data_IF_782710165816
#
_entry.id   IF_782710165816
#
_cell.length_a   1.000
_cell.length_b   1.000
_cell.length_c   1.000
_cell.angle_alpha   90.00
_cell.angle_beta   90.00
_cell.angle_gamma   90.00
#
_symmetry.space_group_name_H-M   'P 1'
#
loop_
_entity.id
_entity.type
_entity.pdbx_description
1 polymer ?
#
# COMPACT_ATOMS: atom_id res chain seq x y z
N UNK A 1 13.71 -4.75 53.32
CA UNK A 1 12.52 -4.38 52.93
C UNK A 1 12.75 -3.58 51.58
N UNK A 2 11.89 -3.23 50.56
CA UNK A 2 11.84 -2.12 49.93
C UNK A 2 11.30 -0.44 50.66
N UNK A 3 11.93 0.01 51.43
CA UNK A 3 11.43 1.39 51.96
C UNK A 3 10.02 2.10 51.95
N UNK A 4 9.25 1.56 51.44
CA UNK A 4 8.12 2.39 50.44
C UNK A 4 7.37 2.30 52.29
N UNK A 5 7.05 2.08 53.07
CA UNK A 5 6.13 2.19 54.08
C UNK A 5 6.47 2.27 55.28
N UNK A 6 7.57 2.27 56.00
CA UNK A 6 7.97 2.71 57.09
C UNK A 6 7.66 2.17 58.39
N UNK A 7 7.36 0.19 58.24
CA UNK A 7 6.53 -0.38 59.51
C UNK A 7 7.56 -0.75 60.30
N UNK A 8 7.18 -0.22 61.48
CA UNK A 8 7.95 -0.42 62.62
C UNK A 8 8.24 -2.14 63.15
N UNK A 9 9.24 -2.46 63.54
CA UNK A 9 9.60 -3.73 63.97
C UNK A 9 9.37 -3.40 65.61
N UNK A 10 9.04 -3.91 66.79
CA UNK A 10 9.39 -4.16 67.78
C UNK A 10 10.63 -4.56 67.99
N UNK A 11 11.74 -4.60 68.82
CA UNK A 11 13.06 -5.04 68.98
C UNK A 11 12.00 -6.28 70.54
N UNK A 12 12.87 -7.53 70.37
CA UNK A 12 12.79 -8.36 71.58
C UNK A 12 12.98 -7.99 72.58
N UNK A 13 12.29 -8.17 73.34
CA UNK A 13 11.91 -7.70 75.20
C UNK A 13 11.41 -6.51 75.07
N UNK A 14 10.69 -5.85 74.04
CA UNK A 14 10.19 -4.41 74.14
C UNK A 14 8.33 -4.52 75.11
N UNK A 15 8.24 -3.79 76.49
CA UNK A 15 7.14 -4.12 76.83
C UNK A 15 6.03 -3.29 76.27
N UNK A 16 5.96 -2.62 75.29
CA UNK A 16 5.18 -1.27 75.09
C UNK A 16 5.19 -1.87 73.56
N UNK A 17 5.23 -3.04 73.60
CA UNK A 17 5.28 -3.44 71.99
C UNK A 17 3.37 -2.97 71.05
N UNK A 18 2.62 -2.70 71.44
CA UNK A 18 1.55 -2.38 71.37
C UNK A 18 1.12 -1.13 70.20
N UNK A 19 2.28 -0.09 71.03
CA UNK A 19 2.19 1.20 70.14
C UNK A 19 2.41 1.38 68.71
N UNK A 20 4.17 0.40 68.44
CA UNK A 20 4.72 0.69 67.55
C UNK A 20 3.28 -0.17 66.42
N UNK A 21 2.90 -1.48 66.99
CA UNK A 21 1.89 -2.50 66.18
C UNK A 21 0.56 -1.32 65.91
N UNK A 22 0.13 -0.57 66.47
CA UNK A 22 -0.97 -0.07 66.39
C UNK A 22 -0.83 1.03 65.60
N UNK A 23 0.05 2.35 65.14
CA UNK A 23 1.03 2.83 64.58
C UNK A 23 1.17 2.23 63.02
N UNK A 24 1.32 1.06 63.17
CA UNK A 24 1.46 -0.10 61.75
C UNK A 24 0.16 -0.25 60.93
N UNK A 25 -1.07 -0.39 62.57
CA UNK A 25 -2.04 -0.44 61.90
C UNK A 25 -2.77 0.23 61.13
N UNK A 26 -2.97 1.42 61.75
CA UNK A 26 -3.45 2.84 61.47
C UNK A 26 -2.84 3.27 59.92
N UNK A 27 -1.28 3.23 59.90
CA UNK A 27 -0.89 3.14 58.40
C UNK A 27 -1.33 1.84 57.37
N UNK A 28 -1.52 0.87 57.46
CA UNK A 28 -1.62 -0.23 56.87
C UNK A 28 -2.93 -0.05 56.20
N UNK A 29 -4.55 0.62 56.87
CA UNK A 29 -5.93 1.06 56.99
C UNK A 29 -5.40 1.93 55.41
N UNK A 30 -4.42 3.14 55.68
CA UNK A 30 -4.55 3.96 54.01
C UNK A 30 -3.61 3.43 53.13
N UNK A 31 -2.72 2.88 53.70
CA UNK A 31 -1.31 2.21 52.87
C UNK A 31 -1.57 0.79 51.84
N UNK A 32 -2.33 -0.32 52.30
CA UNK A 32 -3.28 -0.62 51.61
C UNK A 32 -4.23 -0.43 50.89
N UNK A 33 -4.10 -0.61 49.70
CA UNK A 33 -5.04 -0.02 48.61
C UNK A 33 -6.43 -1.41 48.65
N UNK A 34 -7.86 -1.33 48.55
CA UNK A 34 -8.71 -2.05 49.02
C UNK A 34 -9.35 -2.32 48.02
N UNK A 35 -9.64 -3.76 47.33
CA UNK A 35 -10.22 -4.00 46.41
C UNK A 35 -11.54 -4.62 46.11
N UNK A 36 -12.24 -4.52 45.98
CA UNK A 36 -13.35 -5.08 45.67
C UNK A 36 -14.67 -4.77 44.46
N UNK A 37 -15.65 -5.08 44.75
CA UNK A 37 -16.93 -4.52 43.49
C UNK A 37 -17.08 -2.90 44.21
N UNK A 38 -17.87 -1.83 43.28
CA UNK A 38 -17.82 -0.51 43.31
C UNK A 38 -19.23 -0.66 44.13
N UNK A 39 -20.26 -1.72 43.96
CA UNK A 39 -21.37 -1.75 45.15
C UNK A 39 -20.47 -2.19 46.44
N UNK A 40 -20.07 -2.73 47.12
CA UNK A 40 -18.88 -2.83 48.63
C UNK A 40 -18.80 -2.07 49.13
N UNK A 41 -18.45 -0.57 47.86
CA UNK A 41 -17.56 0.35 48.38
C UNK A 41 -17.89 1.14 49.89
N UNK A 42 -19.48 0.62 50.42
CA UNK A 42 -20.25 1.53 51.55
C UNK A 42 -20.20 0.82 52.76
N UNK A 43 -19.04 -0.69 52.23
CA UNK A 43 -18.85 -1.63 53.85
C UNK A 43 -17.40 -0.83 54.36
N UNK A 44 -16.82 0.09 54.00
CA UNK A 44 -15.57 0.52 53.95
C UNK A 44 -15.60 1.44 54.54
N UNK A 45 -15.13 2.27 55.86
CA UNK A 45 -14.95 3.06 56.32
C UNK A 45 -13.82 4.00 55.27
N UNK A 46 -14.22 5.30 54.92
CA UNK A 46 -13.48 6.22 53.98
C UNK A 46 -12.24 7.27 54.80
N UNK A 47 -11.44 6.59 55.23
CA UNK A 47 -10.29 7.04 55.64
C UNK A 47 -9.45 8.02 55.20
N UNK A 48 -9.57 9.07 55.93
CA UNK A 48 -8.50 9.84 54.89
C UNK A 48 -6.95 9.22 54.23
N UNK A 49 -6.72 9.70 52.89
CA UNK A 49 -5.93 8.64 51.94
C UNK A 49 -5.95 7.24 51.83
N UNK A 50 -7.16 6.55 52.45
CA UNK A 50 -7.10 5.60 52.15
C UNK A 50 -8.22 5.50 50.55
N UNK A 51 -7.50 4.43 49.95
CA UNK A 51 -7.92 3.94 48.50
C UNK A 51 -8.30 2.71 48.53
N UNK A 52 -9.49 3.27 47.30
CA UNK A 52 -10.43 1.93 46.95
C UNK A 52 -10.56 1.75 45.19
N UNK A 53 -10.32 0.69 45.00
CA UNK A 53 -10.79 0.32 43.49
C UNK A 53 -11.40 -0.70 43.35
N UNK A 54 -12.58 -0.26 42.64
CA UNK A 54 -13.25 -1.31 42.11
C UNK A 54 -13.00 -1.91 40.83
N UNK A 55 -13.12 -3.40 41.56
CA UNK A 55 -12.15 -4.58 40.42
C UNK A 55 -13.15 -4.16 39.17
N UNK A 56 -14.77 -4.74 39.32
CA UNK A 56 -15.97 -4.93 38.34
C UNK A 56 -15.59 -3.52 37.39
N UNK A 57 -15.41 -2.01 38.09
CA UNK A 57 -15.82 -1.24 37.01
C UNK A 57 -14.76 -0.20 36.52
N UNK A 58 -13.66 -0.71 37.40
CA UNK A 58 -12.27 -0.10 37.53
C UNK A 58 -11.92 1.34 38.00
N UNK A 59 -13.07 1.93 38.21
CA UNK A 59 -13.32 3.21 39.55
C UNK A 59 -12.23 2.84 40.35
N UNK A 60 -11.32 4.34 41.01
CA UNK A 60 -11.06 4.69 41.53
C UNK A 60 -11.32 5.22 42.85
N UNK A 61 -11.34 5.23 44.06
CA UNK A 61 -11.29 6.54 45.12
C UNK A 61 -10.12 6.43 45.92
N UNK A 62 -10.76 7.89 46.69
CA UNK A 62 -10.19 8.02 47.94
C UNK A 62 -10.57 8.86 48.85
N UNK A 63 -10.21 8.35 50.32
CA UNK A 63 -11.41 8.57 51.38
C UNK A 63 -10.77 9.72 51.62
N UNK A 64 -11.73 10.72 51.95
CA UNK A 64 -11.64 12.26 52.66
C UNK A 64 -11.36 12.15 54.01
N UNK A 65 -11.75 11.13 54.89
CA UNK A 65 -11.99 11.30 56.71
C UNK A 65 -13.58 10.97 56.72
N UNK A 66 -14.62 10.80 55.57
CA UNK A 66 -15.72 10.90 55.75
C UNK A 66 -16.38 10.11 54.75
N UNK A 67 -16.04 10.49 53.59
CA UNK A 67 -16.75 10.04 52.29
C UNK A 67 -15.56 9.24 51.25
N UNK A 68 -15.79 8.85 50.28
CA UNK A 68 -15.34 8.49 49.18
C UNK A 68 -15.35 9.41 48.07
N UNK A 69 -14.41 10.09 47.34
CA UNK A 69 -14.20 10.66 46.28
C UNK A 69 -13.84 10.07 45.36
N UNK A 70 -14.64 10.13 44.13
CA UNK A 70 -14.00 9.22 42.71
C UNK A 70 -12.40 9.64 42.53
N UNK A 71 -11.89 9.30 41.92
CA UNK A 71 -10.66 9.94 41.38
C UNK A 71 -10.36 9.77 39.72
N UNK A 72 -10.94 8.56 39.50
CA UNK A 72 -11.04 8.52 37.94
C UNK A 72 -11.21 6.75 38.04
N UNK A 73 -10.63 6.19 36.50
CA UNK A 73 -10.85 4.62 36.14
C UNK A 73 -9.87 4.40 35.43
N UNK A 74 -9.63 2.85 36.06
CA UNK A 74 -8.24 1.94 35.85
C UNK A 74 -8.93 1.35 34.84
N UNK A 75 -8.36 1.22 33.36
CA UNK A 75 -8.54 0.71 32.33
C UNK A 75 -9.67 0.90 31.31
N UNK A 76 -10.19 2.04 31.94
CA UNK A 76 -10.84 3.13 30.96
C UNK A 76 -9.86 4.43 30.51
N UNK A 77 -9.70 5.06 29.21
CA UNK A 77 -9.12 5.40 29.45
C UNK A 77 -10.10 7.24 29.88
N UNK A 78 -9.25 7.77 31.15
CA UNK A 78 -10.22 8.73 31.64
C UNK A 78 -11.09 9.78 30.92
N UNK A 79 -12.10 9.18 30.95
CA UNK A 79 -13.14 10.40 30.55
C UNK A 79 -13.32 11.48 31.34
N UNK A 80 -12.60 12.23 31.87
CA UNK A 80 -12.50 13.66 31.92
C UNK A 80 -11.52 14.40 31.33
N UNK A 81 -12.07 14.61 29.98
CA UNK A 81 -11.73 15.58 28.68
C UNK A 81 -12.46 15.56 27.22
N UNK A 82 -13.09 16.49 27.29
CA UNK A 82 -13.67 16.54 26.14
C UNK A 82 -13.54 16.08 25.03
N UNK A 83 -14.64 15.08 24.59
CA UNK A 83 -15.25 14.82 23.43
C UNK A 83 -14.38 14.63 21.90
N UNK A 84 -13.50 14.18 22.13
CA UNK A 84 -12.80 14.43 20.60
C UNK A 84 -12.35 12.45 20.51
N UNK A 85 -11.98 12.01 21.43
CA UNK A 85 -11.44 10.44 21.06
C UNK A 85 -12.42 9.47 20.67
N UNK A 86 -13.80 9.04 21.00
CA UNK A 86 -14.38 8.13 20.62
C UNK A 86 -15.57 8.78 19.80
N UNK A 87 -15.55 9.73 19.26
CA UNK A 87 -16.50 10.63 18.11
C UNK A 87 -15.87 9.82 17.21
N UNK A 88 -14.67 9.67 16.79
CA UNK A 88 -14.37 9.55 14.87
C UNK A 88 -15.40 7.79 14.64
N UNK A 89 -14.43 6.92 16.18
CA UNK A 89 -14.52 5.59 15.85
C UNK A 89 -16.21 5.28 15.74
N UNK A 90 -16.98 5.74 16.24
CA UNK A 90 -18.48 5.84 16.44
C UNK A 90 -18.43 6.38 15.09
N UNK A 91 -18.72 7.08 15.03
CA UNK A 91 -18.84 7.75 13.48
C UNK A 91 -18.47 7.28 12.09
N UNK A 92 -17.42 6.40 12.12
CA UNK A 92 -16.88 5.09 11.36
C UNK A 92 -18.23 4.05 11.05
N UNK A 93 -18.17 3.46 12.35
CA UNK A 93 -19.13 2.55 13.05
C UNK A 93 -20.49 2.46 12.45
N UNK A 94 -20.79 3.73 12.49
CA UNK A 94 -22.37 4.15 11.75
C UNK A 94 -21.48 4.54 10.43
N UNK A 95 -20.72 4.27 9.63
CA UNK A 95 -21.14 4.11 8.34
C UNK A 95 -20.23 5.57 7.45
N UNK A 96 -20.09 6.52 8.32
CA UNK A 96 -19.65 8.15 7.80
C UNK A 96 -18.46 8.09 7.63
N UNK A 97 -18.50 9.06 6.12
CA UNK A 97 -16.88 9.37 6.13
C UNK A 97 -16.28 10.40 6.97
N UNK A 98 -15.19 10.67 7.73
CA UNK A 98 -15.25 11.28 8.48
C UNK A 98 -13.67 12.31 8.32
N UNK A 99 -13.94 13.55 7.90
CA UNK A 99 -13.23 14.69 7.76
C UNK A 99 -12.13 15.09 8.96
N UNK A 100 -10.88 14.83 9.06
CA UNK A 100 -10.28 15.45 10.54
C UNK A 100 -9.22 16.73 9.61
N UNK A 101 -9.74 17.75 9.76
CA UNK A 101 -8.78 18.70 9.08
C UNK A 101 -7.81 19.55 9.92
N UNK A 102 -6.53 20.01 9.67
CA UNK A 102 -5.79 20.92 10.54
C UNK A 102 -6.94 22.11 11.31
N UNK A 103 -7.08 22.89 11.32
CA UNK A 103 -8.01 23.84 11.45
C UNK A 103 -9.21 23.25 11.96
N UNK A 104 -9.95 22.24 11.83
CA UNK A 104 -11.14 21.89 12.27
C UNK A 104 -11.03 21.89 14.09
N UNK A 105 -12.35 22.47 14.72
CA UNK A 105 -12.31 22.31 16.07
C UNK A 105 -12.86 20.70 16.21
N UNK A 106 -13.22 20.34 15.70
CA UNK A 106 -13.89 18.89 15.97
C UNK A 106 -13.84 18.37 14.37
N UNK A 107 -13.82 16.60 14.67
CA UNK A 107 -14.10 15.91 13.56
C UNK A 107 -15.91 16.36 12.69
N UNK A 108 -15.55 16.19 11.36
CA UNK A 108 -16.50 16.29 10.60
C UNK A 108 -16.91 15.47 10.08
N UNK A 109 -18.44 14.85 9.98
CA UNK A 109 -18.81 13.63 9.57
C UNK A 109 -19.44 13.68 8.40
N UNK A 110 -19.59 12.98 7.33
CA UNK A 110 -20.18 13.21 5.52
C UNK A 110 -20.68 11.93 5.82
N UNK A 111 -22.48 11.87 5.76
CA UNK A 111 -23.49 10.52 5.53
C UNK A 111 -23.03 10.45 4.15
N UNK A 112 -22.77 8.94 3.60
CA UNK A 112 -22.98 8.68 2.20
C UNK A 112 -23.78 8.60 1.97
N UNK A 113 -24.91 8.18 2.54
CA UNK A 113 -26.32 8.77 1.89
C UNK A 113 -27.31 10.13 1.41
N UNK A 114 -26.33 10.87 1.99
CA UNK A 114 -26.72 12.36 1.65
C UNK A 114 -26.15 12.99 0.79
N UNK A 115 -25.24 12.49 -0.13
CA UNK A 115 -24.40 12.98 -1.25
C UNK A 115 -23.84 11.94 -2.37
N UNK A 116 -23.99 12.13 -3.32
CA UNK A 116 -23.56 11.39 -4.49
C UNK A 116 -21.61 10.98 -4.19
N UNK A 117 -21.04 12.34 -3.94
CA UNK A 117 -19.54 12.29 -3.71
C UNK A 117 -18.98 12.42 -2.52
N UNK A 118 -19.28 11.33 -1.46
CA UNK A 118 -19.03 11.57 0.09
C UNK A 118 -17.61 11.32 0.60
N UNK A 119 -16.55 11.31 -0.57
CA UNK A 119 -15.38 11.23 -0.10
C UNK A 119 -14.50 13.01 -0.43
N UNK A 120 -14.75 12.50 -2.07
CA UNK A 120 -14.89 14.05 -2.18
C UNK A 120 -15.10 15.11 -1.49
N UNK A 121 -16.37 15.16 -0.68
CA UNK A 121 -17.08 16.14 -0.26
C UNK A 121 -16.23 16.59 1.16
N UNK A 122 -15.53 15.25 1.78
CA UNK A 122 -14.63 15.10 2.74
C UNK A 122 -13.41 15.62 2.72
N UNK A 123 -13.11 14.97 1.26
CA UNK A 123 -11.37 15.84 1.12
C UNK A 123 -11.64 17.80 0.93
N UNK A 124 -13.07 18.11 0.61
CA UNK A 124 -13.18 19.37 0.02
C UNK A 124 -12.95 19.83 1.67
N UNK A 125 -13.79 19.60 2.60
CA UNK A 125 -13.84 19.43 4.21
C UNK A 125 -12.44 20.18 4.48
N UNK A 126 -11.70 19.03 4.36
CA UNK A 126 -10.06 18.69 4.76
C UNK A 126 -9.34 20.24 4.30
N UNK A 127 -9.48 20.30 2.59
CA UNK A 127 -9.13 21.14 1.94
C UNK A 127 -9.32 22.57 2.51
N UNK A 128 -10.09 22.70 2.81
CA UNK A 128 -10.80 24.08 3.12
C UNK A 128 -9.66 24.33 4.83
N UNK A 129 -9.69 22.98 5.73
CA UNK A 129 -9.30 23.63 7.23
C UNK A 129 -7.64 23.59 6.63
N UNK A 130 -7.32 23.34 5.40
CA UNK A 130 -6.16 23.25 5.07
C UNK A 130 -4.92 22.00 5.51
N UNK A 131 -5.14 21.35 5.17
CA UNK A 131 -4.74 19.81 4.69
C UNK A 131 -5.10 18.89 5.95
N UNK A 132 -4.61 17.24 6.32
CA UNK A 132 -5.48 16.58 7.19
C UNK A 132 -5.99 15.21 6.34
N UNK A 133 -6.99 14.51 7.21
CA UNK A 133 -7.42 13.24 7.04
C UNK A 133 -8.68 13.57 6.87
N UNK A 134 -8.78 12.08 5.51
CA UNK A 134 -10.32 11.75 5.42
C UNK A 134 -10.34 10.13 6.01
N UNK A 135 -11.31 9.74 6.65
CA UNK A 135 -11.76 8.40 7.34
C UNK A 135 -12.35 7.71 6.92
N UNK A 136 -11.88 6.41 6.14
CA UNK A 136 -13.20 5.43 5.38
C UNK A 136 -13.83 4.63 6.34
N UNK A 137 -15.03 4.80 6.46
CA UNK A 137 -15.84 3.64 7.30
C UNK A 137 -15.93 2.01 7.08
N UNK A 138 -16.56 1.18 8.16
CA UNK A 138 -16.66 0.11 7.80
C UNK A 138 -17.51 -0.26 6.19
N UNK A 139 -17.54 -1.06 4.95
CA UNK A 139 -18.43 -1.56 4.54
C UNK A 139 -18.27 -0.99 3.31
N UNK A 140 -19.01 -0.53 1.58
CA UNK A 140 -19.11 0.09 0.64
C UNK A 140 -18.98 1.78 0.42
N UNK A 141 -18.43 2.66 0.70
CA UNK A 141 -18.95 3.89 0.02
C UNK A 141 -18.67 4.11 -1.36
N UNK A 142 -19.96 4.53 -1.78
CA UNK A 142 -20.31 5.15 -3.31
C UNK A 142 -19.90 6.26 -3.66
N UNK A 143 -19.19 6.37 -5.28
CA UNK A 143 -18.69 7.80 -5.45
C UNK A 143 -18.70 7.76 -6.64
N UNK A 144 -19.65 8.59 -6.81
CA UNK A 144 -20.19 9.19 -8.26
C UNK A 144 -18.82 9.28 -9.25
N UNK A 145 -18.35 10.50 -9.04
CA UNK A 145 -17.19 10.87 -9.51
C UNK A 145 -15.39 10.64 -9.34
N UNK A 146 -14.20 11.15 -10.09
CA UNK A 146 -13.20 10.90 -9.64
C UNK A 146 -13.02 10.94 -8.32
N UNK A 147 -12.00 10.65 -7.24
CA UNK A 147 -11.45 11.09 -6.03
C UNK A 147 -10.04 12.37 -6.49
N UNK A 148 -10.42 13.62 -6.16
CA UNK A 148 -9.60 14.31 -6.64
C UNK A 148 -8.65 15.27 -5.36
N UNK A 149 -7.77 14.24 -4.52
CA UNK A 149 -7.15 14.55 -3.71
C UNK A 149 -6.40 16.14 -3.67
N UNK A 150 -6.33 17.05 -2.71
CA UNK A 150 -5.63 18.12 -2.36
C UNK A 150 -4.16 17.81 -2.20
N UNK A 151 -3.16 18.88 -1.94
CA UNK A 151 -2.28 18.97 -1.12
C UNK A 151 -2.33 18.58 0.21
N UNK A 152 -1.49 18.15 1.16
CA UNK A 152 -1.29 17.76 2.25
C UNK A 152 -2.46 16.84 2.89
N UNK A 153 -3.35 15.91 1.76
CA UNK A 153 -4.36 15.45 2.38
C UNK A 153 -3.99 13.97 2.47
N UNK A 154 -5.25 12.90 3.30
CA UNK A 154 -4.99 11.64 3.13
C UNK A 154 -6.28 10.96 3.22
N UNK A 155 -6.20 9.84 2.50
CA UNK A 155 -7.60 9.03 2.37
C UNK A 155 -6.87 7.71 3.20
N UNK A 156 -7.39 7.26 4.55
CA UNK A 156 -7.31 6.35 5.05
C UNK A 156 -8.10 5.31 5.61
N UNK A 157 -8.14 4.10 5.14
CA UNK A 157 -9.06 3.15 5.40
C UNK A 157 -8.94 2.14 6.59
N UNK A 158 -9.69 1.22 6.91
CA UNK A 158 -9.46 0.44 8.07
C UNK A 158 -8.56 -0.79 8.00
N UNK A 159 -8.20 -1.42 6.38
CA UNK A 159 -8.02 -2.09 5.92
C UNK A 159 -8.64 -2.39 4.96
N UNK A 160 -8.12 -3.12 3.67
CA UNK A 160 -8.18 -3.41 2.49
C UNK A 160 -9.63 -4.50 2.46
N UNK A 161 -9.87 -4.86 3.10
CA UNK A 161 -10.94 -5.94 3.07
C UNK A 161 -12.42 -5.53 4.06
N UNK A 162 -12.09 -4.43 4.99
CA UNK A 162 -12.77 -3.62 5.52
C UNK A 162 -14.01 -2.51 5.27
N UNK A 163 -12.97 -1.36 4.83
CA UNK A 163 -13.19 -0.17 3.89
C UNK A 163 -12.84 -0.23 2.52
N UNK A 164 -14.36 -0.17 1.85
CA UNK A 164 -13.76 -0.09 0.59
C UNK A 164 -14.99 1.27 -0.53
N UNK A 165 -14.19 1.36 -1.63
CA UNK A 165 -14.88 2.76 -2.26
C UNK A 165 -14.79 2.03 -3.38
N UNK A 166 -16.07 2.23 -3.95
CA UNK A 166 -17.21 1.56 -5.72
C UNK A 166 -17.36 3.23 -6.23
N UNK A 167 -16.80 3.20 -6.96
CA UNK A 167 -16.90 4.11 -8.70
C UNK A 167 -17.97 3.57 -8.92
N UNK A 168 -18.97 4.82 -8.86
CA UNK A 168 -20.35 4.08 -9.74
C UNK A 168 -20.61 4.49 -10.82
N UNK A 169 -20.26 5.66 -11.64
CA UNK A 169 -19.98 6.40 -13.17
C UNK A 169 -18.91 4.98 -13.86
N UNK A 170 -19.36 5.04 -14.86
CA UNK A 170 -18.58 3.73 -15.89
C UNK A 170 -17.24 4.90 -16.48
N UNK A 171 -17.34 5.82 -16.66
CA UNK A 171 -16.73 7.15 -17.42
C UNK A 171 -15.53 7.34 -16.39
N UNK A 172 -15.85 7.58 -15.37
CA UNK A 172 -15.29 8.20 -14.40
C UNK A 172 -13.70 7.53 -13.93
N UNK A 173 -12.73 8.16 -13.55
CA UNK A 173 -11.60 7.87 -13.20
C UNK A 173 -11.83 7.30 -11.66
N UNK A 174 -10.99 6.71 -10.79
CA UNK A 174 -10.88 6.70 -9.32
C UNK A 174 -10.37 7.64 -8.88
N UNK A 175 -8.85 7.59 -8.93
CA UNK A 175 -8.62 8.80 -7.82
C UNK A 175 -7.45 9.32 -8.96
N UNK A 176 -7.88 10.49 -9.38
CA UNK A 176 -7.64 11.39 -10.44
C UNK A 176 -6.59 12.78 -9.61
N UNK A 177 -5.51 12.62 -10.37
CA UNK A 177 -4.49 14.05 -9.99
C UNK A 177 -4.30 14.99 -11.09
N UNK A 178 -5.49 15.40 -11.77
CA UNK A 178 -5.53 16.75 -12.64
C UNK A 178 -5.68 18.19 -12.39
N UNK A 179 -5.14 18.44 -10.88
CA UNK A 179 -4.78 19.83 -10.24
C UNK A 179 -4.07 20.69 -11.09
N UNK A 180 -4.34 22.12 -11.85
CA UNK A 180 -3.69 22.99 -11.95
C UNK A 180 -2.40 23.16 -11.71
N UNK A 181 -2.01 23.28 -10.41
CA UNK A 181 -1.54 23.73 -9.12
C UNK A 181 -0.06 22.31 -9.31
N UNK A 182 -0.64 21.51 -9.68
CA UNK A 182 0.08 19.98 -8.54
C UNK A 182 -0.30 19.75 -7.21
N UNK A 183 -0.24 18.63 -7.49
CA UNK A 183 -0.56 17.91 -6.13
C UNK A 183 0.84 17.49 -5.17
N UNK A 184 0.52 17.57 -3.78
CA UNK A 184 1.66 17.24 -3.17
C UNK A 184 1.82 16.83 -1.65
N UNK A 185 2.09 15.59 -0.89
CA UNK A 185 2.22 15.12 -0.05
C UNK A 185 0.49 14.26 0.33
N UNK A 186 0.46 13.42 -0.16
CA UNK A 186 -0.60 12.78 -0.69
C UNK A 186 -0.50 11.45 0.26
N UNK A 187 -1.54 10.97 1.05
CA UNK A 187 -1.33 9.72 1.43
C UNK A 187 -2.66 8.75 1.21
N UNK A 188 -2.18 7.55 0.43
CA UNK A 188 -3.85 6.36 0.33
C UNK A 188 -3.69 5.41 0.93
N UNK A 189 -3.84 5.19 1.84
CA UNK A 189 -3.61 3.72 2.70
C UNK A 189 -5.23 2.96 2.76
N UNK A 190 -4.48 1.70 3.18
CA UNK A 190 -6.09 0.49 3.57
C UNK A 190 -6.95 0.26 3.23
N UNK A 191 -7.29 0.63 2.17
CA UNK A 191 -8.75 0.37 1.27
C UNK A 191 -8.80 0.03 0.31
N UNK A 192 -10.25 -1.21 -0.36
CA UNK A 192 -9.97 -1.00 -1.85
C UNK A 192 -10.77 -0.14 -2.53
N UNK A 193 -10.41 0.57 -3.87
CA UNK A 193 -10.60 1.33 -4.97
C UNK A 193 -11.24 -0.25 -6.11
N UNK A 194 -12.54 -0.10 -5.99
CA UNK A 194 -13.33 -0.89 -7.04
C UNK A 194 -14.23 -0.23 -7.98
N UNK A 195 -13.82 -0.77 -9.23
CA UNK A 195 -14.25 0.23 -10.57
C UNK A 195 -15.70 -0.13 -10.44
N UNK A 196 -16.54 0.38 -11.70
CA UNK A 196 -17.96 0.63 -11.53
C UNK A 196 -18.11 -0.43 -12.32
N UNK A 197 -17.62 -1.63 -12.55
CA UNK A 197 -17.92 -3.11 -13.08
C UNK A 197 -18.32 -3.00 -13.75
N UNK A 198 -18.79 -4.54 -14.93
CA UNK A 198 -19.22 -4.95 -16.27
C UNK A 198 -18.48 -5.57 -17.00
N UNK A 199 -19.19 -5.45 -18.14
CA UNK A 199 -18.11 -5.91 -19.66
C UNK A 199 -17.72 -5.17 -20.47
N UNK A 200 -17.52 -3.43 -20.22
CA UNK A 200 -17.22 -2.60 -21.16
C UNK A 200 -15.84 -1.88 -20.54
N UNK A 201 -15.40 -0.93 -21.38
CA UNK A 201 -14.25 0.37 -20.51
C UNK A 201 -14.83 0.59 -19.69
N UNK A 202 -13.96 1.11 -18.70
CA UNK A 202 -13.79 2.16 -17.36
C UNK A 202 -13.10 3.19 -17.81
N UNK A 203 -13.22 3.98 -16.69
CA UNK A 203 -11.80 4.82 -16.57
C UNK A 203 -10.72 4.44 -15.88
N UNK A 204 -9.60 4.95 -15.22
CA UNK A 204 -8.19 4.67 -14.37
C UNK A 204 -8.84 4.48 -13.25
N UNK A 205 -8.18 3.50 -12.29
CA UNK A 205 -7.88 3.73 -11.30
C UNK A 205 -7.35 4.37 -10.31
N UNK A 206 -6.24 4.74 -10.33
CA UNK A 206 -5.00 6.14 -9.89
C UNK A 206 -4.76 6.65 -11.27
N UNK A 207 -4.94 7.92 -12.19
CA UNK A 207 -4.74 8.32 -12.93
C UNK A 207 -3.83 10.12 -12.77
N UNK A 208 -2.88 10.09 -13.38
CA UNK A 208 -2.20 11.47 -13.21
C UNK A 208 -2.07 11.72 -14.79
N UNK A 209 -2.94 13.29 -14.90
CA UNK A 209 -3.19 13.60 -16.09
C UNK A 209 -2.86 15.24 -16.47
N UNK A 210 -2.24 15.94 -15.94
CA UNK A 210 -2.15 17.39 -15.76
C UNK A 210 -0.65 17.61 -15.29
N UNK A 211 -0.68 17.89 -14.12
CA UNK A 211 0.48 18.45 -13.51
C UNK A 211 1.37 17.44 -12.06
N UNK A 212 2.64 17.52 -12.14
CA UNK A 212 3.07 16.60 -10.89
C UNK A 212 2.96 16.51 -9.96
N UNK A 213 2.90 15.44 -9.42
CA UNK A 213 2.36 14.90 -8.33
C UNK A 213 3.96 14.80 -7.65
N UNK A 214 3.75 14.78 -6.07
CA UNK A 214 5.04 15.12 -5.36
C UNK A 214 4.96 14.15 -4.09
N UNK A 215 5.60 13.23 -3.68
CA UNK A 215 5.40 12.79 -1.86
C UNK A 215 4.43 12.05 -2.24
N UNK A 216 3.95 11.26 -2.98
CA UNK A 216 2.87 10.68 -2.81
C UNK A 216 3.32 9.39 -2.13
N UNK A 217 2.32 8.92 -1.47
CA UNK A 217 2.55 7.65 -0.55
C UNK A 217 1.52 6.53 -0.59
N UNK A 218 1.47 5.84 -1.06
CA UNK A 218 0.50 4.21 -1.22
C UNK A 218 0.74 3.15 -0.34
N UNK A 219 0.33 3.33 0.71
CA UNK A 219 0.26 2.10 1.63
C UNK A 219 -0.23 0.68 1.26
N UNK A 220 -1.14 -0.03 1.57
CA UNK A 220 -1.96 -0.81 1.29
C UNK A 220 -3.39 -0.76 0.73
N UNK A 221 -3.12 -0.87 -0.90
CA UNK A 221 -4.26 -0.96 -1.75
C UNK A 221 -4.93 -1.91 -2.27
N UNK A 222 -6.02 -1.91 -2.94
CA UNK A 222 -6.42 -3.39 -3.24
C UNK A 222 -7.40 -2.67 -4.22
N UNK A 223 -7.45 -2.77 -5.89
CA UNK A 223 -7.74 -2.90 -7.11
C UNK A 223 -9.04 -3.68 -7.42
N UNK A 224 -10.27 -3.23 -8.27
CA UNK A 224 -10.87 -4.52 -8.30
C UNK A 224 -11.80 -4.08 -9.79
N UNK A 225 -12.20 -4.69 -10.98
CA UNK A 225 -12.64 -4.12 -11.53
C UNK A 225 -12.70 -3.04 -12.73
N UNK A 226 -11.75 -2.86 -12.98
CA UNK A 226 -11.14 -2.22 -13.49
C UNK A 226 -10.89 -2.25 -15.45
N UNK A 227 -11.12 -1.64 -16.05
CA UNK A 227 -11.38 -2.19 -17.33
C UNK A 227 -10.61 -1.10 -18.68
N UNK A 228 -9.55 -0.79 -18.03
CA UNK A 228 -8.36 0.13 -18.91
C UNK A 228 -6.73 0.46 -18.56
N UNK A 229 -6.90 1.13 -17.16
CA UNK A 229 -5.74 0.88 -16.70
C UNK A 229 -5.73 0.58 -14.89
N UNK A 230 -5.10 0.02 -14.30
CA UNK A 230 -5.03 0.89 -12.53
C UNK A 230 -4.12 1.57 -12.69
N UNK A 231 -3.45 2.23 -12.79
CA UNK A 231 -2.28 3.30 -13.06
C UNK A 231 -2.12 3.56 -14.25
N UNK A 232 -2.00 5.06 -14.15
CA UNK A 232 -1.97 5.48 -15.60
C UNK A 232 -0.97 6.94 -14.82
N UNK A 233 -0.04 7.44 -15.68
CA UNK A 233 0.52 8.63 -15.80
C UNK A 233 0.56 8.83 -17.31
N UNK A 234 -0.23 9.94 -17.72
CA UNK A 234 0.36 10.32 -18.63
C UNK A 234 1.48 11.09 -19.54
N UNK A 235 1.47 11.26 -20.45
CA UNK A 235 2.54 12.08 -21.31
C UNK A 235 2.57 13.50 -20.58
N UNK A 236 3.84 13.66 -20.11
CA UNK A 236 4.12 15.12 -19.89
C UNK A 236 4.06 15.30 -18.38
N UNK A 237 3.57 14.35 -17.62
CA UNK A 237 3.25 14.31 -16.31
C UNK A 237 4.16 13.58 -15.83
N UNK A 238 4.92 13.95 -14.76
CA UNK A 238 5.65 13.03 -13.39
C UNK A 238 5.27 13.02 -11.95
N UNK A 239 5.13 12.07 -11.40
CA UNK A 239 4.99 11.83 -10.39
C UNK A 239 6.30 11.87 -9.64
N UNK A 240 6.65 12.47 -8.67
CA UNK A 240 7.49 12.36 -7.58
C UNK A 240 7.89 12.11 -6.68
N UNK A 241 9.01 11.20 -5.78
CA UNK A 241 9.76 10.71 -4.83
C UNK A 241 8.29 10.15 -4.50
N UNK A 242 7.65 9.39 -5.43
CA UNK A 242 6.37 8.45 -5.07
C UNK A 242 6.65 6.69 -4.09
N UNK A 243 5.89 6.88 -3.75
CA UNK A 243 6.59 5.31 -2.48
C UNK A 243 5.09 4.79 -2.51
N UNK A 244 5.14 3.52 -2.98
CA UNK A 244 4.20 2.39 -2.84
C UNK A 244 4.37 1.24 -2.10
N UNK A 245 3.88 0.92 -1.18
CA UNK A 245 4.45 -0.41 -0.23
C UNK A 245 3.41 -1.62 -0.45
N UNK A 246 2.24 -1.97 -1.26
CA UNK A 246 1.72 -3.20 -1.16
C UNK A 246 0.67 -2.48 -2.15
N UNK A 247 -0.29 -3.24 -3.35
CA UNK A 247 -1.01 -3.17 -4.84
C UNK A 247 -1.20 -4.40 -5.10
N UNK A 248 -2.43 -4.48 -4.60
CA UNK A 248 -3.30 -5.78 -4.88
C UNK A 248 -4.11 -5.74 -5.97
N UNK A 249 -4.42 -6.20 -7.49
CA UNK A 249 -5.32 -6.70 -8.59
C UNK A 249 -6.39 -7.73 -8.83
N UNK A 250 -7.11 -7.88 -9.11
CA UNK A 250 -8.21 -8.47 -8.94
C UNK A 250 -9.03 -8.00 -10.09
N UNK A 251 -9.13 -8.88 -10.88
CA UNK A 251 -10.26 -9.04 -12.05
C UNK A 251 -10.26 -7.44 -12.67
N UNK A 252 -9.13 -6.98 -13.44
CA UNK A 252 -8.96 -5.62 -13.98
C UNK A 252 -8.32 -5.97 -15.57
N UNK A 253 -9.02 -5.55 -15.97
CA UNK A 253 -8.35 -6.13 -17.44
C UNK A 253 -7.72 -4.30 -18.24
N UNK A 254 -6.36 -4.43 -18.76
CA UNK A 254 -5.82 -3.48 -19.45
C UNK A 254 -6.30 -3.41 -20.81
N UNK A 255 -7.40 -4.27 -21.17
CA UNK A 255 -7.87 -4.27 -22.47
C UNK A 255 -6.54 -4.08 -23.25
N UNK A 256 -7.52 -2.51 -24.44
CA UNK A 256 -6.50 -2.25 -25.95
C UNK A 256 -5.35 -1.25 -25.44
N UNK A 257 -5.23 -0.73 -23.73
CA UNK A 257 -3.92 -0.14 -23.49
C UNK A 257 -2.56 -0.64 -23.48
N UNK A 258 -1.37 -0.09 -23.52
CA UNK A 258 -0.12 -0.43 -22.99
C UNK A 258 0.38 -1.25 -21.69
N UNK A 259 -0.92 -0.95 -20.45
CA UNK A 259 -0.55 -2.17 -19.51
C UNK A 259 -1.58 -1.26 -18.50
N UNK A 260 -1.52 -2.39 -17.28
CA UNK A 260 -2.53 -2.06 -16.22
C UNK A 260 -1.56 -1.03 -15.19
N UNK A 261 -0.23 -1.24 -15.14
CA UNK A 261 0.39 -0.02 -14.87
C UNK A 261 1.55 1.03 -16.15
N UNK A 262 0.92 2.03 -16.10
CA UNK A 262 1.38 2.88 -17.66
C UNK A 262 1.76 3.98 -17.33
N UNK A 263 3.33 3.89 -17.63
CA UNK A 263 4.34 5.46 -17.42
C UNK A 263 4.18 5.57 -18.87
N UNK A 264 3.54 6.64 -18.94
CA UNK A 264 3.93 7.14 -20.77
C UNK A 264 4.45 8.12 -20.88
N UNK A 265 4.81 8.82 -19.43
CA UNK A 265 5.40 10.15 -19.38
C UNK A 265 7.09 10.21 -20.23
N UNK A 266 7.43 11.36 -20.62
CA UNK A 266 8.35 11.10 -21.26
C UNK A 266 9.95 11.92 -19.90
N UNK A 267 9.40 12.51 -18.86
CA UNK A 267 10.62 12.16 -17.66
C UNK A 267 9.62 12.03 -16.92
N UNK A 268 10.27 11.72 -14.96
CA UNK A 268 10.34 11.44 -14.43
C UNK A 268 10.92 10.86 -13.01
N UNK A 269 11.38 11.65 -11.94
CA UNK A 269 12.17 10.76 -10.78
C UNK A 269 12.29 9.19 -10.62
N UNK A 270 12.41 9.42 -9.74
CA UNK A 270 12.12 7.63 -9.38
C UNK A 270 10.65 7.38 -8.79
N UNK A 271 10.49 6.25 -8.46
CA UNK A 271 9.17 5.91 -7.75
C UNK A 271 9.69 4.66 -7.35
N UNK A 272 9.15 4.29 -6.63
CA UNK A 272 9.40 2.80 -6.02
C UNK A 272 7.99 2.03 -5.27
N UNK A 273 8.07 0.83 -5.91
CA UNK A 273 6.83 -0.31 -5.77
C UNK A 273 7.58 -1.40 -4.77
N UNK A 274 7.04 -1.55 -3.75
CA UNK A 274 7.45 -2.75 -2.72
C UNK A 274 7.05 -3.87 -3.42
N UNK A 275 5.31 -4.25 -3.13
CA UNK A 275 4.81 -5.52 -3.15
C UNK A 275 3.44 -5.05 -5.03
N UNK A 276 3.86 -5.75 -6.05
CA UNK A 276 2.50 -5.80 -6.94
C UNK A 276 2.46 -7.30 -6.74
N UNK A 277 0.48 -6.78 -6.70
CA UNK A 277 0.83 -8.79 -7.06
C UNK A 277 -1.09 -8.62 -7.84
N UNK A 278 -0.73 -8.90 -9.31
CA UNK A 278 -1.60 -8.66 -10.15
C UNK A 278 -2.26 -10.03 -10.73
N UNK A 279 -3.41 -10.14 -10.82
CA UNK A 279 -4.39 -11.22 -11.46
C UNK A 279 -5.73 -10.62 -12.28
N UNK A 280 -5.08 -9.93 -13.88
CA UNK A 280 -5.90 -9.68 -14.13
C UNK A 280 -6.74 -11.03 -15.12
N UNK A 281 -8.11 -10.13 -15.64
CA UNK A 281 -9.06 -11.11 -16.29
C UNK A 281 -8.79 -10.40 -17.34
N UNK A 282 -9.17 -11.39 -18.63
CA UNK A 282 -9.21 -11.31 -20.30
C UNK A 282 -10.86 -11.10 -20.48
N UNK A 283 -11.67 -10.93 -19.92
CA UNK A 283 -13.27 -10.88 -19.43
C UNK A 283 -13.71 -10.41 -20.68
N UNK A 284 -12.92 -9.02 -20.58
CA UNK A 284 -13.94 -7.92 -21.24
C UNK A 284 -12.97 -7.54 -22.90
N UNK A 285 -11.74 -7.69 -22.91
CA UNK A 285 -11.30 -7.58 -23.98
C UNK A 285 -10.67 -8.95 -24.94
N UNK A 286 -10.87 -10.25 -24.39
CA UNK A 286 -10.55 -11.37 -24.69
C UNK A 286 -8.79 -11.62 -25.07
N UNK A 287 -7.87 -10.09 -24.65
CA UNK A 287 -6.72 -10.01 -24.72
C UNK A 287 -5.86 -10.18 -23.26
N UNK A 288 -4.48 -10.89 -23.66
CA UNK A 288 -3.02 -11.44 -22.43
C UNK A 288 -3.01 -9.13 -21.93
N UNK A 289 -3.36 -9.60 -20.52
CA UNK A 289 -2.82 -8.03 -20.06
C UNK A 289 -1.22 -8.04 -20.31
N UNK A 290 -0.73 -6.67 -20.89
CA UNK A 290 0.68 -6.36 -19.95
C UNK A 290 0.58 -5.42 -18.80
N UNK A 291 1.52 -6.06 -17.45
CA UNK A 291 0.95 -5.82 -16.51
C UNK A 291 1.97 -4.54 -16.04
N UNK A 292 2.73 -4.01 -16.62
CA UNK A 292 3.98 -3.54 -16.10
C UNK A 292 4.27 -2.75 -17.09
N UNK A 293 3.91 -1.50 -18.25
CA UNK A 293 4.23 -0.75 -19.44
C UNK A 293 5.05 0.33 -18.78
N UNK A 294 6.54 0.88 -19.00
CA UNK A 294 6.96 2.27 -18.95
C UNK A 294 7.46 2.81 -20.07
N UNK A 295 7.36 4.23 -20.43
CA UNK A 295 8.20 4.92 -21.53
C UNK A 295 9.00 5.82 -21.10
N UNK A 296 9.39 5.99 -20.03
CA UNK A 296 10.02 7.36 -18.78
C UNK A 296 9.81 6.61 -17.81
N UNK A 297 10.71 7.67 -16.69
CA UNK A 297 11.21 7.84 -15.62
C UNK A 297 11.91 7.30 -15.23
N UNK A 298 11.84 6.77 -13.76
CA UNK A 298 12.75 5.72 -13.61
C UNK A 298 11.25 5.01 -12.34
N UNK A 299 11.65 3.41 -12.09
CA UNK A 299 10.47 2.66 -11.73
C UNK A 299 11.18 1.69 -11.12
N UNK A 300 10.98 1.05 -9.63
CA UNK A 300 11.49 0.10 -9.10
C UNK A 300 10.47 -0.62 -8.47
N UNK A 301 10.50 -1.99 -8.73
CA UNK A 301 9.30 -2.54 -8.31
C UNK A 301 10.26 -3.64 -7.44
N UNK A 302 9.98 -4.45 -6.33
CA UNK A 302 11.01 -5.29 -5.28
C UNK A 302 10.57 -6.60 -5.82
N UNK A 303 8.90 -6.66 -5.78
CA UNK A 303 8.48 -7.97 -6.17
C UNK A 303 7.18 -7.85 -7.10
N UNK A 304 7.07 -8.26 -8.36
CA UNK A 304 5.78 -8.26 -9.23
C UNK A 304 5.38 -9.88 -8.96
N UNK A 305 4.62 -10.37 -8.55
CA UNK A 305 4.10 -11.72 -9.07
C UNK A 305 2.30 -11.13 -9.48
N UNK A 306 2.35 -12.24 -10.64
CA UNK A 306 1.35 -12.13 -11.48
C UNK A 306 0.47 -13.47 -12.05
N UNK A 307 -0.62 -13.65 -11.90
CA UNK A 307 -1.23 -14.75 -12.64
C UNK A 307 -2.85 -14.23 -13.70
N UNK A 308 -3.72 -15.20 -13.58
CA UNK A 308 -4.71 -15.02 -14.48
C UNK A 308 -4.58 -14.78 -16.03
N UNK A 309 -4.32 -13.48 -16.97
CA UNK A 309 -4.59 -13.78 -18.48
C UNK A 309 -3.02 -12.34 -18.43
N UNK A 310 -2.17 -12.44 -17.09
CA UNK A 310 -1.09 -11.63 -17.23
C UNK A 310 0.16 -12.29 -18.43
N UNK A 311 -0.10 -11.27 -19.50
CA UNK A 311 1.08 -11.54 -20.69
C UNK A 311 2.54 -11.13 -20.07
N UNK A 312 2.35 -10.03 -21.14
CA UNK A 312 3.86 -9.37 -20.43
C UNK A 312 3.78 -8.95 -19.38
N UNK A 313 4.90 -9.62 -18.75
CA UNK A 313 5.03 -8.66 -17.11
C UNK A 313 5.57 -7.54 -17.27
N UNK A 314 6.53 -7.26 -18.13
CA UNK A 314 7.59 -6.04 -18.48
C UNK A 314 7.40 -5.81 -19.61
N UNK A 315 6.81 -4.55 -20.26
CA UNK A 315 7.29 -3.74 -21.32
C UNK A 315 7.91 -2.42 -21.26
N UNK A 316 9.07 -2.45 -21.78
CA UNK A 316 9.81 -1.10 -21.40
C UNK A 316 10.33 -1.09 -22.88
N UNK A 317 10.00 0.48 -23.18
CA UNK A 317 10.29 1.60 -24.19
C UNK A 317 11.42 2.88 -23.39
N UNK A 318 11.83 3.89 -24.86
CA UNK A 318 12.10 4.59 -25.00
C UNK A 318 13.50 5.05 -24.10
N UNK A 319 13.55 5.87 -22.83
CA UNK A 319 14.69 5.93 -21.93
C UNK A 319 14.27 5.43 -20.57
N UNK A 320 13.20 5.17 -20.17
CA UNK A 320 12.67 4.86 -19.22
C UNK A 320 13.84 4.01 -18.80
N UNK A 321 13.92 4.07 -17.45
CA UNK A 321 15.25 3.34 -16.43
C UNK A 321 14.05 2.29 -15.27
N UNK A 322 14.41 1.35 -15.19
CA UNK A 322 13.54 -0.01 -14.95
C UNK A 322 14.41 -0.94 -14.05
N UNK A 323 13.84 -1.18 -12.85
CA UNK A 323 14.73 -2.34 -11.82
C UNK A 323 13.37 -3.22 -11.41
N UNK A 324 13.83 -4.53 -11.46
CA UNK A 324 12.64 -5.14 -10.96
C UNK A 324 13.76 -6.50 -10.39
N UNK A 325 13.52 -6.92 -8.97
CA UNK A 325 13.99 -7.65 -8.51
C UNK A 325 13.65 -9.05 -8.90
N UNK A 326 12.50 -9.46 -7.76
CA UNK A 326 11.33 -11.31 -8.35
C UNK A 326 10.38 -10.56 -9.01
N UNK A 327 10.29 -11.35 -10.14
CA UNK A 327 9.19 -11.55 -11.39
C UNK A 327 8.74 -12.50 -11.55
N UNK A 328 7.30 -13.55 -10.47
CA UNK A 328 7.03 -14.24 -10.25
C UNK A 328 5.70 -14.21 -11.46
N UNK A 329 5.65 -15.15 -12.45
CA UNK A 329 5.01 -15.45 -13.69
C UNK A 329 4.18 -16.65 -13.58
N UNK A 330 2.91 -16.51 -13.42
CA UNK A 330 1.79 -18.14 -13.09
C UNK A 330 1.07 -17.63 -13.66
N UNK A 331 0.50 -17.17 -14.85
CA UNK A 331 -0.46 -17.22 -15.63
C UNK A 331 -1.25 -18.95 -15.47
N UNK A 332 -2.45 -18.69 -15.46
CA UNK A 332 -3.25 -19.68 -15.53
C UNK A 332 -4.38 -19.73 -16.96
N UNK A 333 -4.68 -18.19 -17.16
CA UNK A 333 -6.36 -17.96 -18.24
C UNK A 333 -5.53 -16.92 -19.27
N UNK A 334 -3.98 -17.35 -19.69
CA UNK A 334 -4.01 -16.32 -21.14
C UNK A 334 -4.91 -17.07 -22.24
N UNK A 335 -4.83 -16.03 -23.21
CA UNK A 335 -5.79 -15.82 -24.09
C UNK A 335 -4.46 -16.27 -24.93
N UNK A 336 -3.28 -15.92 -25.26
CA UNK A 336 -2.96 -16.25 -26.19
C UNK A 336 -1.28 -16.45 -25.48
N UNK A 337 -0.01 -16.98 -25.98
CA UNK A 337 1.12 -17.08 -25.66
C UNK A 337 2.25 -15.66 -25.81
N UNK A 338 2.33 -15.19 -25.12
CA UNK A 338 3.17 -13.76 -24.92
C UNK A 338 4.69 -14.15 -25.75
N UNK A 339 4.95 -13.45 -26.52
CA UNK A 339 6.01 -13.09 -27.48
C UNK A 339 7.27 -13.10 -26.26
N UNK A 340 6.65 -12.52 -25.39
CA UNK A 340 7.76 -12.72 -24.13
C UNK A 340 6.96 -12.21 -23.00
N UNK A 341 7.67 -12.99 -21.86
CA UNK A 341 7.40 -12.62 -20.13
C UNK A 341 8.08 -11.25 -20.35
N UNK A 342 9.32 -10.82 -20.24
CA UNK A 342 9.99 -9.58 -20.38
C UNK A 342 10.11 -8.58 -21.44
N UNK A 343 9.90 -7.61 -22.13
CA UNK A 343 10.21 -7.21 -23.10
C UNK A 343 10.71 -5.59 -23.14
N UNK A 344 11.86 -5.61 -23.20
CA UNK A 344 13.13 -4.44 -23.18
C UNK A 344 13.59 -3.94 -24.53
N UNK A 345 12.54 -2.43 -24.88
CA UNK A 345 13.15 -2.06 -26.00
C UNK A 345 13.64 -0.47 -25.55
N UNK A 346 14.09 -0.24 -25.93
CA UNK A 346 15.20 1.15 -26.32
C UNK A 346 16.26 1.15 -25.46
N UNK A 347 16.65 2.33 -25.58
CA UNK A 347 18.07 2.64 -24.54
C UNK A 347 17.80 2.91 -23.45
N UNK A 348 16.50 2.93 -21.99
CA UNK A 348 16.66 3.20 -21.03
C UNK A 348 16.93 1.83 -20.31
N UNK A 349 18.19 2.05 -19.26
CA UNK A 349 18.29 1.18 -18.39
C UNK A 349 17.53 0.09 -17.97
N UNK A 350 17.81 -1.35 -17.84
CA UNK A 350 16.99 -2.49 -17.55
C UNK A 350 17.71 -3.19 -16.17
N UNK A 351 17.49 -3.32 -15.08
CA UNK A 351 17.67 -4.80 -14.27
C UNK A 351 16.68 -5.58 -13.73
N UNK A 352 16.76 -6.88 -14.39
CA UNK A 352 15.74 -7.68 -13.63
C UNK A 352 16.46 -8.95 -13.12
N UNK A 353 16.40 -8.94 -11.68
CA UNK A 353 17.18 -9.57 -10.96
C UNK A 353 16.55 -11.31 -11.36
N UNK A 354 15.10 -11.49 -11.21
CA UNK A 354 15.11 -12.70 -11.17
C UNK A 354 13.51 -13.03 -12.41
N UNK A 355 13.78 -14.00 -13.18
CA UNK A 355 12.26 -14.57 -13.33
C UNK A 355 11.83 -16.25 -12.91
N UNK A 356 11.04 -16.17 -12.06
CA UNK A 356 10.43 -17.24 -11.51
C UNK A 356 9.02 -17.60 -12.24
N UNK A 357 9.17 -18.84 -12.72
CA UNK A 357 7.63 -19.41 -13.92
C UNK A 357 7.25 -20.27 -13.50
N UNK A 358 5.90 -20.77 -13.31
CA UNK A 358 5.06 -21.65 -12.81
C UNK A 358 4.63 -22.00 -13.59
N UNK A 359 3.67 -21.43 -14.29
CA UNK A 359 2.49 -22.25 -15.24
C UNK A 359 2.81 -20.97 -16.50
N UNK A 360 2.12 -21.47 -17.56
CA UNK A 360 2.19 -21.02 -18.62
C UNK A 360 2.74 -20.95 -19.29
N UNK A 361 2.39 -20.48 -21.01
CA UNK A 361 3.57 -20.86 -21.88
C UNK A 361 3.65 -19.27 -22.56
N UNK A 362 5.26 -19.29 -22.96
CA UNK A 362 5.52 -17.65 -23.40
C UNK A 362 6.66 -18.07 -24.80
N UNK A 363 7.34 -17.73 -25.84
CA UNK A 363 7.93 -17.70 -26.72
C UNK A 363 8.85 -17.80 -26.03
N UNK A 364 9.51 -16.62 -25.19
CA UNK A 364 10.60 -16.25 -24.50
C UNK A 364 10.38 -15.74 -23.12
N UNK A 365 11.76 -15.69 -22.38
CA UNK A 365 11.47 -15.10 -21.37
C UNK A 365 11.80 -13.28 -21.53
N UNK A 366 12.97 -12.92 -22.08
CA UNK A 366 13.89 -11.98 -21.97
C UNK A 366 13.53 -11.68 -23.81
N UNK A 367 12.63 -10.42 -24.26
CA UNK A 367 12.97 -9.60 -25.37
C UNK A 367 14.05 -8.63 -24.97
N UNK A 368 15.16 -8.66 -26.13
CA UNK A 368 15.50 -7.53 -26.20
C UNK A 368 15.49 -7.00 -27.79
N UNK A 369 14.94 -5.65 -27.87
CA UNK A 369 14.07 -4.97 -29.15
C UNK A 369 14.05 -4.10 -29.30
N UNK A 370 13.72 -3.41 -30.95
CA UNK A 370 13.62 -2.30 -31.19
C UNK A 370 12.47 -1.44 -30.78
N UNK A 371 12.55 -0.19 -30.44
CA UNK A 371 11.51 0.88 -29.87
C UNK A 371 11.19 1.84 -31.11
N UNK A 372 9.90 1.47 -31.63
CA UNK A 372 9.91 2.44 -32.93
C UNK A 372 9.00 3.68 -32.55
N UNK A 373 9.16 4.21 -31.32
CA UNK A 373 8.90 5.06 -30.65
C UNK A 373 10.11 5.88 -30.68
N UNK A 374 11.09 5.61 -30.98
CA UNK A 374 12.24 6.43 -30.68
C UNK A 374 13.46 6.44 -31.74
N UNK A 375 13.18 5.09 -32.16
CA UNK A 375 13.71 4.55 -33.54
C UNK A 375 15.12 4.13 -33.03
N UNK A 376 15.35 3.24 -31.93
CA UNK A 376 16.69 2.87 -31.59
C UNK A 376 16.24 1.46 -30.70
N UNK A 377 17.36 0.75 -31.29
CA UNK A 377 17.73 -0.26 -30.09
C UNK A 377 18.51 -0.73 -29.09
N UNK A 378 18.18 -1.86 -28.51
CA UNK A 378 18.10 -2.08 -27.06
C UNK A 378 19.79 -2.21 -25.90
N UNK A 379 19.52 -0.96 -25.01
CA UNK A 379 21.29 -1.10 -24.67
C UNK A 379 20.85 -1.01 -23.37
N UNK A 380 21.98 -1.09 -22.21
CA UNK A 380 22.15 -1.31 -20.91
C UNK A 380 21.12 -1.94 -20.19
N UNK A 381 21.07 -3.19 -20.54
CA UNK A 381 19.95 -4.31 -19.73
C UNK A 381 20.92 -5.40 -19.23
N UNK A 382 20.53 -5.39 -18.19
CA UNK A 382 21.13 -6.18 -17.37
C UNK A 382 19.72 -7.34 -16.55
N UNK A 383 20.05 -8.87 -17.45
CA UNK A 383 19.13 -9.68 -17.82
C UNK A 383 19.44 -11.32 -16.83
N UNK A 384 18.25 -11.30 -15.19
CA UNK A 384 18.81 -12.25 -14.37
C UNK A 384 18.39 -13.66 -14.54
N UNK A 385 18.70 -14.46 -13.66
CA UNK A 385 18.30 -16.05 -13.93
C UNK A 385 17.05 -16.13 -14.47
N UNK A 386 16.72 -17.01 -15.02
CA UNK A 386 15.40 -17.83 -15.53
C UNK A 386 15.05 -19.08 -13.98
N UNK A 387 14.36 -19.10 -13.69
CA UNK A 387 13.64 -20.43 -13.05
C UNK A 387 12.45 -20.84 -13.24
N UNK A 388 12.28 -22.32 -13.91
CA UNK A 388 11.14 -23.11 -14.11
C UNK A 388 10.78 -23.88 -13.31
N UNK A 389 9.85 -23.68 -12.64
CA UNK A 389 9.20 -24.75 -11.39
C UNK A 389 8.53 -25.29 -11.28
N UNK A 390 7.03 -24.99 -12.31
CA UNK A 390 6.53 -26.18 -12.18
C UNK A 390 6.03 -26.76 -13.64
N UNK A 391 5.33 -27.91 -13.49
CA UNK A 391 5.23 -28.81 -14.38
C UNK A 391 4.12 -28.07 -15.83
N UNK A 392 3.65 -27.17 -15.75
CA UNK A 392 3.09 -26.33 -16.73
C UNK A 392 3.14 -25.07 -16.71
N UNK A 393 4.73 -24.92 -16.39
CA UNK A 393 5.70 -23.81 -17.36
C UNK A 393 6.57 -24.38 -18.35
N UNK A 394 6.07 -23.77 -19.40
CA UNK A 394 6.81 -24.07 -20.74
C UNK A 394 7.45 -22.21 -21.53
N UNK A 395 8.75 -22.71 -22.57
CA UNK A 395 9.58 -21.64 -22.99
C UNK A 395 9.17 -22.28 -24.66
N UNK A 396 8.54 -21.63 -25.15
CA UNK A 396 8.20 -22.35 -26.37
C UNK A 396 9.27 -22.39 -27.59
N UNK A 397 10.10 -21.32 -27.41
CA UNK A 397 11.32 -21.36 -28.12
C UNK A 397 12.66 -20.94 -27.61
N UNK A 398 12.69 -19.88 -26.97
CA UNK A 398 14.51 -20.11 -26.09
C UNK A 398 14.17 -19.05 -24.68
N UNK A 399 15.67 -19.41 -24.04
CA UNK A 399 15.12 -18.02 -22.71
C UNK A 399 15.36 -16.68 -23.28
N UNK A 400 16.27 -15.96 -24.16
CA UNK A 400 16.58 -14.58 -24.88
C UNK A 400 16.30 -14.43 -26.45
N UNK A 401 15.23 -13.78 -26.47
CA UNK A 401 14.98 -13.46 -27.97
C UNK A 401 15.87 -11.79 -28.01
N UNK A 402 17.14 -11.93 -29.11
CA UNK A 402 17.58 -10.70 -29.44
C UNK A 402 16.71 -10.41 -30.90
N UNK A 403 15.86 -9.60 -30.67
CA UNK A 403 15.13 -8.97 -32.15
C UNK A 403 15.64 -8.03 -32.47
N UNK A 404 16.45 -7.26 -32.09
CA UNK A 404 17.29 -5.97 -32.54
C UNK A 404 19.02 -6.40 -32.02
N UNK A 405 19.84 -5.98 -32.69
CA UNK A 405 20.90 -5.94 -32.09
C UNK A 405 21.20 -4.95 -31.27
N UNK A 406 22.13 -4.87 -30.12
CA UNK A 406 22.04 -4.33 -28.83
C UNK A 406 23.42 -3.14 -29.09
N UNK A 407 23.65 -2.02 -28.76
CA UNK A 407 24.25 -1.16 -28.89
C UNK A 407 25.54 -1.02 -28.53
N UNK A 408 26.66 -1.54 -29.19
CA UNK A 408 28.19 -2.15 -28.98
C UNK A 408 28.69 -1.20 -27.78
N UNK A 409 28.69 0.24 -27.73
CA UNK A 409 28.69 1.28 -26.74
C UNK A 409 28.28 0.86 -25.78
N UNK A 410 26.95 0.11 -25.48
CA UNK A 410 25.99 0.27 -24.18
C UNK A 410 25.72 -0.85 -24.23
N UNK A 411 26.67 -1.70 -23.69
CA UNK A 411 26.18 -3.32 -24.03
C UNK A 411 25.18 -3.74 -22.54
N UNK A 412 25.01 -4.72 -22.91
CA UNK A 412 23.87 -5.27 -21.99
C UNK A 412 24.30 -6.85 -21.71
N UNK A 413 24.21 -7.72 -20.38
CA UNK A 413 24.48 -8.74 -20.15
C UNK A 413 23.41 -9.55 -19.94
N UNK A 414 23.86 -11.19 -19.76
CA UNK A 414 22.57 -11.91 -19.76
C UNK A 414 23.18 -12.76 -18.37
N UNK A 415 23.12 -13.35 -17.43
CA UNK A 415 23.25 -14.47 -16.59
C UNK A 415 22.86 -15.86 -16.71
N UNK A 416 23.03 -16.15 -17.92
CA UNK A 416 22.76 -17.57 -18.61
C UNK A 416 23.64 -17.85 -19.72
N UNK A 417 23.45 -19.12 -20.13
CA UNK A 417 24.36 -19.61 -21.44
C UNK A 417 24.10 -18.78 -22.71
N UNK A 418 25.74 -18.69 -23.56
CA UNK A 418 25.28 -17.89 -25.05
C UNK A 418 24.30 -19.13 -25.41
N UNK A 419 23.79 -20.24 -24.93
CA UNK A 419 22.59 -21.24 -25.96
C UNK A 419 21.67 -20.84 -25.81
N UNK A 420 21.33 -19.90 -24.44
CA UNK A 420 20.21 -19.60 -24.27
C UNK A 420 19.22 -18.95 -24.98
N UNK A 421 20.63 -17.97 -26.36
CA UNK A 421 19.71 -16.52 -26.93
C UNK A 421 19.98 -17.47 -28.32
N UNK A 422 18.35 -16.56 -29.03
CA UNK A 422 17.91 -16.92 -30.40
C UNK A 422 18.40 -15.39 -30.70
N UNK A 423 18.67 -15.21 -31.73
CA UNK A 423 18.96 -14.06 -32.84
C UNK A 423 17.91 -14.15 -34.07
N UNK A 424 16.86 -13.09 -33.87
CA UNK A 424 16.13 -13.28 -34.73
C UNK A 424 16.37 -11.90 -36.03
N UNK A 425 16.58 -11.15 -35.83
CA UNK A 425 16.61 -10.01 -36.03
C UNK A 425 17.38 -10.55 -37.32
N UNK A 426 17.61 -9.59 -38.84
CA UNK A 426 18.38 -9.90 -40.07
C UNK A 426 19.56 -8.78 -39.99
N UNK A 427 20.28 -7.82 -38.91
CA UNK A 427 20.78 -7.32 -38.79
C UNK A 427 22.49 -8.07 -38.62
N UNK A 428 23.13 -7.51 -39.50
CA UNK A 428 24.57 -8.56 -39.84
C UNK A 428 25.33 -8.83 -38.68
N UNK A 429 24.73 -8.28 -36.96
CA UNK A 429 25.87 -8.66 -36.09
C UNK A 429 24.54 -8.60 -34.35
N UNK A 430 25.14 -9.12 -33.25
CA UNK A 430 24.70 -9.44 -32.62
C UNK A 430 24.77 -8.31 -31.63
N UNK A 431 26.04 -7.41 -32.11
CA UNK A 431 25.57 -6.34 -31.18
C UNK A 431 26.50 -5.91 -29.84
N UNK A 432 26.32 -5.68 -29.16
CA UNK A 432 26.72 -5.60 -27.59
C UNK A 432 26.15 -6.62 -26.49
N UNK A 433 25.35 -7.36 -26.75
CA UNK A 433 24.87 -8.64 -26.17
C UNK A 433 25.98 -9.25 -25.58
N UNK A 434 26.37 -9.96 -24.61
CA UNK A 434 27.09 -10.54 -23.44
C UNK A 434 26.19 -11.40 -22.43
N UNK A 435 26.56 -12.80 -22.93
CA UNK A 435 26.15 -14.00 -22.09
C UNK A 435 27.12 -14.76 -21.29
N UNK A 436 27.14 -14.45 -20.28
CA UNK A 436 28.15 -14.85 -18.69
C UNK A 436 27.98 -16.04 -18.04
N UNK A 437 26.93 -17.13 -18.61
CA UNK A 437 27.06 -18.34 -18.02
C UNK A 437 28.13 -19.30 -18.54
N UNK A 438 28.97 -19.15 -19.03
CA UNK A 438 30.28 -19.57 -19.42
C UNK A 438 32.01 -18.33 -19.43
N UNK A 439 31.40 -17.68 -18.27
CA UNK A 439 32.58 -16.39 -18.09
C UNK A 439 33.45 -17.90 -16.20
N UNK A 440 34.73 -17.90 -16.58
CA UNK A 440 35.15 -18.19 -15.80
C UNK A 440 35.48 -20.27 -15.93
N UNK A 441 34.95 -20.57 -16.83
CA UNK A 441 35.39 -21.54 -17.56
C UNK A 441 37.19 -21.94 -18.44
N UNK A 442 37.35 -20.43 -17.99
CA UNK A 442 39.30 -20.66 -18.27
C UNK A 442 39.93 -21.54 -17.67
N UNK A 443 40.53 -22.42 -18.62
CA UNK A 443 41.32 -23.37 -17.57
C UNK A 443 42.63 -22.63 -16.92
#
# INVERSE_FOLDING_TARGET
>A
MTDNHQYETPAEGTLDWDEPLNRNFERIDTDVEIRDTDASRSNYAAKAGAKFLATDTGNVYLGDGGSWSQLGTIGSGGSSGDGSGDGVFSLLLAGNVVAIGKNNTSPRAVDPAGTDTPIQDALDIVAAAGGGEVRLPTGVVEETGPIRPYEETQILGLGVEISKVAITDRDADGILFDRDSGVSRVRLDGFALNGPAGTGPTGVAIHHTNRDTQDLFVGRLLFWGWNNSVYRVDEGVGPFQCRHEQITIYECDAGDQDGLFEFRSWYGPANWFGTIAAYPSATVTGNNTTVFFSRGGTQTVDYLTMGGSAGIAIDQTWDSVVEFGNVHWEPTTNPTNPPAIVRLRGHGTAVIDSVKHVTGVADYVYELGYDDYNGRGPGRKLLGPYIELGAAADIAENVVNLSYPVDPAEPSLYQGSPDDVSVTHNQGSTGGLRALGTAGTGF
#
